data_IF_787604561636
#
_entry.id   IF_787604561636
#
_cell.length_a   1.000
_cell.length_b   1.000
_cell.length_c   1.000
_cell.angle_alpha   90.00
_cell.angle_beta   90.00
_cell.angle_gamma   90.00
#
_symmetry.space_group_name_H-M   'P 1'
#
loop_
_entity.id
_entity.type
_entity.pdbx_description
1 polymer ?
#
# COMPACT_ATOMS: atom_id res chain seq x y z
N UNK A 1 -72.05 1.32 -43.22
CA UNK A 1 -71.84 0.54 -41.61
C UNK A 1 -70.60 1.04 -41.39
N UNK A 2 -70.95 2.03 -40.19
CA UNK A 2 -69.68 2.31 -39.24
C UNK A 2 -68.17 2.13 -39.80
N UNK A 3 -67.20 2.50 -40.45
CA UNK A 3 -65.85 2.36 -40.34
C UNK A 3 -64.96 2.69 -39.02
N UNK A 4 -65.57 3.22 -38.34
CA UNK A 4 -65.20 3.79 -36.67
C UNK A 4 -65.10 2.94 -35.75
N UNK A 5 -65.51 1.52 -35.34
CA UNK A 5 -65.88 0.44 -34.53
C UNK A 5 -64.41 -0.52 -35.26
N UNK A 6 -63.74 -0.71 -36.08
CA UNK A 6 -62.70 -1.42 -36.45
C UNK A 6 -60.92 -0.52 -36.38
N UNK A 7 -61.25 0.59 -35.33
CA UNK A 7 -60.42 0.96 -34.77
C UNK A 7 -60.07 1.18 -33.45
N UNK A 8 -58.95 0.65 -33.18
CA UNK A 8 -58.50 0.39 -31.34
C UNK A 8 -58.03 -1.07 -31.32
N UNK A 9 -58.04 -1.25 -29.78
CA UNK A 9 -57.05 -2.62 -29.38
C UNK A 9 -57.76 -3.53 -30.37
N UNK A 10 -57.08 -4.99 -30.89
CA UNK A 10 -57.92 -5.96 -31.27
C UNK A 10 -58.88 -6.86 -30.80
N UNK A 11 -58.32 -6.42 -29.49
CA UNK A 11 -59.78 -7.27 -28.58
C UNK A 11 -61.36 -6.89 -28.58
N UNK A 12 -60.71 -5.55 -28.67
CA UNK A 12 -62.46 -4.68 -28.88
C UNK A 12 -62.78 -5.06 -30.36
N UNK A 13 -61.90 -4.64 -31.26
CA UNK A 13 -62.28 -4.70 -32.64
C UNK A 13 -63.18 -6.55 -32.99
N UNK A 14 -62.74 -7.34 -32.18
CA UNK A 14 -63.13 -8.56 -32.39
C UNK A 14 -64.51 -8.96 -32.03
N UNK A 15 -64.57 -7.84 -30.42
CA UNK A 15 -65.86 -7.73 -29.33
C UNK A 15 -67.42 -7.21 -30.42
N UNK A 16 -66.91 -5.99 -31.35
CA UNK A 16 -67.75 -5.19 -32.24
C UNK A 16 -68.04 -5.94 -32.81
N UNK A 17 -67.22 -6.67 -34.03
CA UNK A 17 -67.73 -7.51 -35.16
C UNK A 17 -68.59 -9.08 -34.16
N UNK A 18 -68.22 -9.52 -33.34
CA UNK A 18 -69.19 -10.61 -32.86
C UNK A 18 -70.83 -9.76 -32.27
N UNK A 19 -70.33 -8.50 -31.84
CA UNK A 19 -71.67 -8.00 -31.58
C UNK A 19 -72.52 -7.45 -32.74
N UNK A 20 -72.01 -6.78 -33.90
CA UNK A 20 -72.49 -6.91 -35.19
C UNK A 20 -72.91 -7.66 -35.72
N UNK A 21 -72.12 -8.86 -35.78
CA UNK A 21 -72.76 -9.95 -36.86
C UNK A 21 -74.39 -10.39 -36.52
N UNK A 22 -74.59 -10.77 -37.50
CA UNK A 22 -76.23 -10.91 -37.98
C UNK A 22 -76.27 -12.45 -37.19
N UNK A 23 -77.73 -13.38 -36.08
CA UNK A 23 -77.46 -14.46 -35.79
C UNK A 23 -77.56 -15.09 -37.37
N UNK A 24 -77.64 -16.33 -37.62
CA UNK A 24 -77.83 -17.48 -38.89
C UNK A 24 -78.72 -18.55 -37.58
N UNK A 25 -78.03 -19.05 -36.93
CA UNK A 25 -78.37 -20.68 -36.39
C UNK A 25 -78.12 -19.87 -34.74
N UNK A 26 -78.60 -21.24 -33.64
CA UNK A 26 -78.22 -20.87 -32.47
C UNK A 26 -76.70 -20.47 -32.48
N UNK A 27 -75.63 -20.94 -33.08
CA UNK A 27 -74.67 -21.35 -33.00
C UNK A 27 -73.83 -20.49 -33.76
N UNK A 28 -74.22 -20.08 -34.60
CA UNK A 28 -73.47 -19.52 -36.15
C UNK A 28 -74.02 -18.02 -36.37
N UNK A 29 -73.29 -16.79 -36.98
CA UNK A 29 -72.92 -15.55 -37.52
C UNK A 29 -72.47 -15.36 -38.58
N UNK A 30 -73.28 -14.70 -39.12
CA UNK A 30 -73.38 -13.78 -40.42
C UNK A 30 -72.04 -12.69 -39.94
N UNK A 31 -71.07 -12.62 -40.67
CA UNK A 31 -69.77 -11.64 -40.72
C UNK A 31 -69.78 -11.21 -41.69
N UNK A 32 -69.38 -9.97 -42.09
CA UNK A 32 -69.18 -9.17 -43.76
C UNK A 32 -67.82 -9.88 -43.55
N UNK A 33 -67.53 -9.72 -45.16
CA UNK A 33 -66.10 -10.30 -45.74
C UNK A 33 -65.20 -8.57 -45.34
N UNK A 34 -65.72 -7.45 -45.62
CA UNK A 34 -65.04 -6.55 -45.15
C UNK A 34 -64.96 -6.28 -43.92
N UNK A 35 -65.08 -6.72 -42.99
CA UNK A 35 -64.75 -6.59 -41.18
C UNK A 35 -63.93 -7.03 -41.32
N UNK A 36 -63.87 -8.65 -41.64
CA UNK A 36 -63.01 -9.63 -41.34
C UNK A 36 -61.65 -8.90 -42.05
N UNK A 37 -61.62 -8.88 -43.23
CA UNK A 37 -60.73 -8.13 -44.03
C UNK A 37 -59.94 -7.04 -43.35
N UNK A 38 -60.33 -6.01 -42.79
CA UNK A 38 -60.02 -4.62 -41.55
C UNK A 38 -59.34 -5.64 -40.66
N UNK A 39 -59.92 -6.46 -40.04
CA UNK A 39 -59.66 -7.09 -38.74
C UNK A 39 -58.51 -7.89 -39.14
N UNK A 40 -58.05 -8.55 -40.27
CA UNK A 40 -56.75 -9.59 -40.42
C UNK A 40 -55.93 -8.20 -41.12
N UNK A 41 -56.07 -7.31 -41.43
CA UNK A 41 -55.11 -6.29 -41.87
C UNK A 41 -54.32 -5.87 -40.77
N UNK A 42 -55.63 -5.11 -39.54
CA UNK A 42 -54.66 -4.92 -38.51
C UNK A 42 -54.08 -5.58 -37.47
N UNK A 43 -54.61 -6.77 -37.52
CA UNK A 43 -53.89 -7.41 -36.68
C UNK A 43 -52.46 -7.85 -37.18
N UNK A 44 -52.36 -8.02 -38.50
CA UNK A 44 -51.04 -8.31 -39.12
C UNK A 44 -50.51 -7.44 -39.16
N UNK A 45 -50.58 -6.09 -39.37
CA UNK A 45 -50.40 -4.60 -38.92
C UNK A 45 -49.61 -4.11 -37.73
N UNK A 46 -50.20 -4.83 -36.67
CA UNK A 46 -49.92 -5.15 -35.19
C UNK A 46 -48.93 -5.96 -34.70
N UNK A 47 -48.91 -6.86 -34.66
CA UNK A 47 -48.17 -8.02 -35.20
C UNK A 47 -47.15 -7.61 -36.52
N UNK A 48 -46.68 -7.47 -37.02
CA UNK A 48 -45.43 -6.66 -37.90
C UNK A 48 -44.62 -5.52 -37.08
N UNK A 49 -45.58 -5.01 -36.37
CA UNK A 49 -44.83 -3.84 -35.39
C UNK A 49 -44.75 -3.88 -34.04
N UNK A 50 -45.29 -5.05 -33.06
CA UNK A 50 -45.01 -5.40 -32.05
C UNK A 50 -43.40 -6.36 -32.58
N UNK A 51 -43.19 -6.98 -33.40
CA UNK A 51 -42.24 -8.11 -34.38
C UNK A 51 -41.18 -6.92 -33.94
N UNK A 52 -40.98 -6.04 -35.01
CA UNK A 52 -40.43 -4.58 -34.94
C UNK A 52 -39.76 -4.15 -33.99
N UNK A 53 -40.97 -3.70 -32.90
CA UNK A 53 -40.21 -3.76 -31.75
C UNK A 53 -39.55 -4.15 -30.62
N UNK A 54 -39.91 -5.80 -30.68
CA UNK A 54 -39.15 -6.50 -30.40
C UNK A 54 -37.72 -6.71 -31.10
N UNK A 55 -37.52 -6.89 -32.12
CA UNK A 55 -36.14 -6.76 -33.00
C UNK A 55 -35.14 -5.40 -32.33
N UNK A 56 -35.67 -4.23 -32.24
CA UNK A 56 -35.26 -3.23 -31.51
C UNK A 56 -34.73 -3.26 -30.49
N UNK A 57 -35.58 -4.13 -29.44
CA UNK A 57 -35.35 -4.04 -27.84
C UNK A 57 -34.25 -5.25 -27.54
N UNK A 58 -34.17 -5.91 -28.68
CA UNK A 58 -33.61 -7.03 -28.38
C UNK A 58 -31.70 -6.54 -29.16
N UNK A 59 -31.78 -5.83 -30.19
CA UNK A 59 -30.41 -4.97 -30.73
C UNK A 59 -29.92 -3.89 -29.43
N UNK A 60 -30.74 -3.49 -29.16
CA UNK A 60 -30.49 -2.27 -27.69
C UNK A 60 -29.22 -2.95 -26.66
N UNK A 61 -30.64 -4.09 -26.49
CA UNK A 61 -30.30 -5.26 -25.21
C UNK A 61 -28.82 -5.98 -25.36
N UNK A 62 -28.74 -6.34 -26.67
CA UNK A 62 -27.18 -7.25 -27.21
C UNK A 62 -26.48 -6.07 -27.24
N UNK A 63 -26.43 -4.50 -27.54
CA UNK A 63 -25.42 -3.22 -27.59
C UNK A 63 -24.99 -2.79 -26.07
N UNK A 64 -26.34 -2.97 -25.20
CA UNK A 64 -26.00 -2.73 -23.80
C UNK A 64 -24.88 -3.55 -23.39
N UNK A 65 -25.56 -5.23 -23.49
CA UNK A 65 -24.46 -6.40 -22.80
C UNK A 65 -22.94 -5.73 -23.32
N UNK A 66 -23.03 -5.97 -24.63
CA UNK A 66 -21.51 -5.66 -25.36
C UNK A 66 -21.03 -4.48 -24.84
N UNK A 67 -21.74 -3.48 -24.73
CA UNK A 67 -20.53 -2.32 -23.61
C UNK A 67 -20.47 -2.53 -22.07
N UNK A 68 -21.24 -3.44 -21.42
CA UNK A 68 -21.56 -3.70 -19.65
C UNK A 68 -20.35 -5.12 -19.70
N UNK A 69 -19.98 -5.34 -20.79
CA UNK A 69 -18.90 -6.68 -21.04
C UNK A 69 -17.62 -5.73 -21.39
N UNK A 70 -17.42 -4.59 -22.01
CA UNK A 70 -16.14 -3.73 -22.76
C UNK A 70 -16.43 -2.89 -21.23
N UNK A 71 -17.21 -2.51 -20.54
CA UNK A 71 -16.48 -1.64 -19.19
C UNK A 71 -16.27 -2.66 -18.27
N UNK A 72 -16.58 -3.61 -17.92
CA UNK A 72 -16.33 -4.91 -17.03
C UNK A 72 -14.41 -5.29 -17.31
N UNK A 73 -14.34 -5.57 -18.44
CA UNK A 73 -13.25 -5.83 -19.49
C UNK A 73 -12.07 -4.50 -18.91
N UNK A 74 -12.65 -3.25 -18.76
CA UNK A 74 -11.52 -2.17 -19.05
C UNK A 74 -11.45 -1.87 -17.60
N UNK A 75 -12.16 -2.27 -16.36
CA UNK A 75 -11.93 -1.64 -14.93
C UNK A 75 -11.21 -3.02 -14.56
N UNK A 76 -11.31 -4.26 -15.29
CA UNK A 76 -10.48 -5.67 -14.55
C UNK A 76 -9.07 -5.44 -15.30
N UNK A 77 -8.60 -4.65 -16.41
CA UNK A 77 -7.60 -4.25 -16.97
C UNK A 77 -6.69 -3.22 -15.97
N UNK A 78 -7.76 -2.18 -15.64
CA UNK A 78 -7.22 -0.87 -14.66
C UNK A 78 -6.64 -1.43 -13.38
N UNK A 79 -7.58 -2.65 -12.59
CA UNK A 79 -7.35 -2.65 -11.94
C UNK A 79 -5.72 -3.78 -11.69
N UNK A 80 -5.81 -4.40 -12.92
CA UNK A 80 -4.55 -5.50 -13.11
C UNK A 80 -3.67 -4.35 -13.09
N UNK A 81 -3.73 -2.75 -13.78
CA UNK A 81 -2.62 -2.09 -14.48
C UNK A 81 -2.10 -0.84 -12.47
N UNK A 82 -3.05 -1.03 -12.28
CA UNK A 82 -2.97 -0.33 -10.76
C UNK A 82 -2.10 -0.86 -9.65
N UNK A 83 -2.82 -2.18 -9.80
CA UNK A 83 -1.73 -3.18 -9.34
C UNK A 83 -0.18 -2.99 -9.24
N UNK A 84 0.48 -3.51 -10.87
CA UNK A 84 1.06 -3.44 -11.16
C UNK A 84 2.41 -1.93 -10.95
N UNK A 85 1.46 -1.13 -11.25
CA UNK A 85 2.20 0.44 -10.62
C UNK A 85 2.34 0.62 -9.57
N UNK A 86 1.19 -0.10 -8.54
CA UNK A 86 1.49 0.11 -7.17
C UNK A 86 2.79 -0.70 -6.75
N UNK A 87 2.80 -1.81 -6.90
CA UNK A 87 3.95 -2.83 -6.91
C UNK A 87 5.40 -2.34 -7.46
N UNK A 88 5.34 -1.35 -8.20
CA UNK A 88 6.31 -0.67 -8.98
C UNK A 88 6.70 0.78 -7.98
N UNK A 89 5.70 1.28 -7.51
CA UNK A 89 5.97 2.11 -7.14
C UNK A 89 6.47 2.63 -5.23
N UNK A 90 5.48 1.10 -4.91
CA UNK A 90 6.24 0.79 -3.77
C UNK A 90 7.26 0.22 -3.70
N UNK A 91 8.27 -0.37 -4.46
CA UNK A 91 9.08 -0.88 -5.05
C UNK A 91 10.87 0.78 -5.02
N UNK A 92 11.67 0.29 -3.98
CA UNK A 92 12.84 1.36 -3.91
C UNK A 92 13.69 0.48 -4.49
N UNK A 93 14.21 0.23 -5.70
CA UNK A 93 15.76 -0.56 -6.26
C UNK A 93 16.95 0.60 -5.63
N UNK A 94 17.63 -0.50 -4.52
CA UNK A 94 19.19 -0.33 -3.98
C UNK A 94 19.73 -1.68 -4.43
N UNK A 95 20.68 -1.33 -4.88
CA UNK A 95 22.08 -2.30 -5.46
C UNK A 95 21.22 -3.51 -6.57
N UNK A 96 19.98 -3.08 -6.77
CA UNK A 96 19.57 -4.06 -8.01
C UNK A 96 18.72 -5.01 -6.90
N UNK A 97 18.09 -4.66 -5.96
CA UNK A 97 17.18 -5.56 -5.06
C UNK A 97 15.84 -4.31 -4.74
N UNK A 98 14.34 -5.07 -5.19
CA UNK A 98 13.43 -3.74 -5.27
C UNK A 98 13.16 -4.12 -3.45
N UNK A 99 13.17 -3.19 -2.93
CA UNK A 99 12.64 -3.00 -1.55
C UNK A 99 11.22 -2.19 -1.38
N UNK A 100 10.35 -2.80 -0.73
CA UNK A 100 9.09 -2.19 -0.22
C UNK A 100 9.51 -0.76 0.45
N UNK A 101 8.68 -0.10 -0.02
CA UNK A 101 8.91 2.04 0.55
C UNK A 101 9.21 1.67 1.95
N UNK A 102 8.08 0.91 3.02
CA UNK A 102 8.39 1.20 4.33
C UNK A 102 9.51 -0.09 5.09
N UNK A 103 9.74 -1.00 4.22
CA UNK A 103 11.04 -1.62 4.34
C UNK A 103 12.30 -0.76 4.37
N UNK A 104 12.56 -0.51 3.20
CA UNK A 104 13.39 0.76 3.21
C UNK A 104 13.59 1.44 4.06
N UNK A 105 12.83 2.24 4.17
CA UNK A 105 12.97 3.09 5.34
C UNK A 105 12.96 2.99 7.06
N UNK A 106 12.57 1.69 7.09
CA UNK A 106 13.04 0.75 8.37
C UNK A 106 14.12 -0.09 8.81
N UNK A 107 15.06 0.14 7.52
CA UNK A 107 16.56 -0.41 7.42
C UNK A 107 17.13 0.46 6.98
N UNK A 108 16.91 1.52 6.91
CA UNK A 108 17.92 2.83 7.06
C UNK A 108 17.67 3.90 8.43
N UNK A 109 16.36 3.41 8.91
CA UNK A 109 16.64 4.26 10.41
C UNK A 109 17.46 3.27 11.09
N UNK A 110 17.13 1.92 11.13
CA UNK A 110 17.83 0.21 12.17
C UNK A 110 19.45 0.94 11.57
N UNK A 111 19.97 1.03 10.78
CA UNK A 111 21.38 1.04 10.57
C UNK A 111 21.78 2.40 11.20
N UNK A 112 20.75 3.73 10.48
CA UNK A 112 21.09 5.18 11.62
C UNK A 112 21.16 4.61 13.13
N UNK A 113 20.38 4.10 13.39
CA UNK A 113 20.48 3.49 15.46
C UNK A 113 21.55 2.86 15.60
N UNK A 114 22.41 1.94 14.59
CA UNK A 114 23.13 1.00 14.84
C UNK A 114 24.48 1.96 15.31
N UNK A 115 24.54 2.78 14.09
CA UNK A 115 25.86 3.78 14.00
C UNK A 115 25.46 4.57 15.03
N UNK A 116 24.74 5.64 15.56
CA UNK A 116 24.25 6.41 16.26
C UNK A 116 24.88 5.76 17.57
N UNK A 117 24.39 4.63 18.07
CA UNK A 117 25.07 3.73 19.49
C UNK A 117 26.44 3.71 19.44
N UNK A 118 27.19 3.12 18.26
CA UNK A 118 28.56 2.84 17.98
C UNK A 118 29.51 3.89 18.55
N UNK A 119 28.42 5.09 17.82
CA UNK A 119 29.34 6.01 18.03
C UNK A 119 29.64 6.80 19.29
N UNK A 120 28.26 6.50 19.97
CA UNK A 120 27.72 7.24 21.50
C UNK A 120 29.04 6.25 22.59
N UNK A 121 28.75 4.69 21.74
CA UNK A 121 29.71 4.08 23.19
C UNK A 121 30.94 4.69 22.64
N UNK A 122 31.44 4.79 21.65
CA UNK A 122 32.98 5.14 21.24
C UNK A 122 33.12 6.47 22.15
N UNK A 123 32.34 7.40 21.82
CA UNK A 123 32.48 9.00 22.71
C UNK A 123 32.76 8.91 23.57
N UNK A 124 32.18 8.26 24.85
CA UNK A 124 32.12 7.79 26.40
C UNK A 124 33.49 6.73 26.23
N UNK A 125 33.75 5.76 25.31
CA UNK A 125 35.24 5.18 26.18
C UNK A 125 36.50 5.99 25.51
N UNK A 126 36.35 7.42 24.51
CA UNK A 126 36.92 8.13 24.33
C UNK A 126 37.32 8.87 25.90
N UNK A 127 36.51 9.58 26.41
CA UNK A 127 36.29 10.28 27.29
C UNK A 127 36.74 9.36 28.75
N UNK A 128 36.57 7.84 28.78
CA UNK A 128 37.01 7.24 30.10
C UNK A 128 38.71 7.10 30.02
N UNK A 129 38.90 6.70 28.58
CA UNK A 129 40.38 6.65 28.40
C UNK A 129 40.85 8.01 28.23
N UNK A 130 40.47 9.08 28.19
CA UNK A 130 41.51 10.38 28.91
C UNK A 130 41.43 10.46 30.24
N UNK A 131 40.44 10.47 30.78
CA UNK A 131 40.83 10.33 32.21
C UNK A 131 41.71 9.75 32.73
N UNK A 132 41.18 8.14 32.63
CA UNK A 132 42.47 7.60 33.29
C UNK A 132 43.66 7.15 32.99
N UNK A 133 44.27 7.84 31.54
CA UNK A 133 45.38 8.53 31.37
C UNK A 133 45.84 9.76 32.19
N UNK A 134 45.33 10.60 32.21
CA UNK A 134 45.72 11.49 33.07
C UNK A 134 45.49 11.14 34.50
N UNK A 135 44.93 10.24 35.37
CA UNK A 135 45.23 9.85 36.34
C UNK A 135 46.58 8.78 36.36
N UNK A 136 46.85 8.26 35.39
CA UNK A 136 48.23 7.19 35.44
C UNK A 136 48.80 8.11 35.33
N UNK A 137 49.23 9.05 34.52
CA UNK A 137 50.21 9.88 34.48
C UNK A 137 50.31 10.93 36.49
N UNK A 138 49.22 11.14 36.45
CA UNK A 138 49.09 11.90 38.56
C UNK A 138 50.05 10.33 38.61
N UNK A 139 49.51 9.69 39.13
CA UNK A 139 49.83 9.01 39.77
C UNK A 139 51.57 8.06 39.34
N UNK A 140 51.57 8.31 38.06
CA UNK A 140 53.64 8.08 37.69
C UNK A 140 54.35 9.53 38.64
N UNK A 141 53.43 10.68 38.07
CA UNK A 141 54.48 11.76 39.09
C UNK A 141 54.32 11.64 40.39
N UNK A 142 53.52 11.38 41.35
CA UNK A 142 53.49 11.06 42.49
C UNK A 142 54.74 10.10 42.99
N UNK A 143 54.46 9.04 42.41
CA UNK A 143 55.72 7.74 42.20
C UNK A 143 57.02 8.20 42.19
N UNK A 144 57.32 9.16 41.44
CA UNK A 144 58.67 9.33 40.98
C UNK A 144 59.07 10.70 41.98
N UNK A 145 58.42 11.53 42.44
CA UNK A 145 59.08 12.57 43.37
C UNK A 145 58.76 11.54 44.87
N UNK A 146 57.98 10.62 44.79
CA UNK A 146 58.35 9.99 46.36
C UNK A 146 59.85 9.09 46.46
N UNK A 147 60.13 9.03 45.24
CA UNK A 147 61.37 8.05 44.53
C UNK A 147 62.74 8.78 44.37
N UNK A 148 62.54 10.55 44.33
CA UNK A 148 63.82 11.02 44.47
C UNK A 148 63.85 11.58 45.84
N UNK A 149 62.66 11.48 46.65
CA UNK A 149 62.70 11.68 48.19
C UNK A 149 63.36 11.06 49.20
N UNK A 150 63.28 9.62 48.23
CA UNK A 150 63.78 8.23 49.13
C UNK A 150 64.94 8.29 48.66
N UNK A 151 65.73 8.32 47.81
CA UNK A 151 66.80 9.17 46.80
C UNK A 151 67.68 9.87 47.86
N UNK A 152 67.10 11.01 48.15
CA UNK A 152 67.48 12.20 48.73
C UNK A 152 68.01 11.64 50.28
N UNK A 153 66.93 10.99 50.67
CA UNK A 153 67.00 10.71 52.10
C UNK A 153 68.05 9.34 52.25
N UNK A 154 68.63 8.31 51.54
CA UNK A 154 69.06 7.54 51.59
C UNK A 154 70.36 7.98 51.23
N UNK A 155 70.91 8.99 50.35
CA UNK A 155 72.29 10.05 50.28
C UNK A 155 72.59 10.35 51.66
N UNK A 156 71.63 11.40 52.19
CA UNK A 156 72.03 12.21 53.35
C UNK A 156 72.61 10.87 54.39
N UNK A 157 71.50 10.12 54.31
CA UNK A 157 71.97 8.75 55.49
C UNK A 157 73.10 8.38 55.41
N UNK A 158 73.89 7.97 54.07
CA UNK A 158 74.98 7.41 53.78
C UNK A 158 76.19 8.55 54.10
N UNK A 159 75.69 9.86 53.70
CA UNK A 159 76.78 10.79 53.95
C UNK A 159 77.14 11.10 55.15
N UNK A 160 75.95 10.60 56.50
CA UNK A 160 76.13 10.79 57.57
C UNK A 160 76.40 9.86 58.36
N UNK A 161 76.36 8.70 57.89
CA UNK A 161 77.52 7.43 58.12
C UNK A 161 78.45 7.93 57.76
N UNK A 162 79.13 7.78 56.89
CA UNK A 162 80.35 8.16 56.47
C UNK A 162 81.04 9.29 57.41
N UNK A 163 80.46 10.68 58.10
CA UNK A 163 81.05 10.90 58.48
C UNK A 163 81.24 10.73 60.28
N UNK A 164 80.27 9.81 60.36
CA UNK A 164 80.12 9.43 61.76
C UNK A 164 81.44 8.03 61.95
N UNK A 165 81.65 7.29 60.73
CA UNK A 165 82.41 6.85 60.34
C UNK A 165 84.08 7.32 60.50
N UNK A 166 84.24 8.22 59.76
CA UNK A 166 85.66 9.53 59.95
C UNK A 166 85.78 9.63 60.88
N UNK A 167 84.30 10.04 61.71
CA UNK A 167 85.00 10.57 63.22
C UNK A 167 85.26 10.03 63.91
N UNK A 168 84.89 8.32 64.21
CA UNK A 168 85.08 7.44 64.96
C UNK A 168 86.72 6.75 64.47
N UNK A 169 87.12 6.63 63.72
CA UNK A 169 88.46 6.57 62.97
C UNK A 169 89.34 7.85 63.95
N UNK A 170 89.20 8.79 63.64
CA UNK A 170 89.97 9.96 64.18
C UNK A 170 90.21 10.07 65.39
N UNK A 171 89.28 9.63 66.31
CA UNK A 171 88.88 9.15 67.89
C UNK A 171 89.76 8.39 67.96
N UNK A 172 89.77 7.12 67.30
CA UNK A 172 90.84 6.12 67.49
C UNK A 172 92.43 6.16 67.22
N UNK A 173 92.74 7.69 66.50
CA UNK A 173 93.73 7.42 66.12
C UNK A 173 94.55 8.74 66.91
N UNK A 174 93.57 9.56 68.08
CA UNK A 174 94.16 10.34 68.81
C UNK A 174 94.22 9.89 70.71
#
# INVERSE_FOLDING_TARGET
MLPYALKGAIDSQFYFINTLSRSQDADTKLIRKTNLEILRKNTADTIKHLKGEIAKITEASSSSIATAKSLRDSVSTLEGELRVERDRTDSISFLGIDFQKSTYHTIVWVLICVFAIAFIASFFAFKKSKIDTVEHQKTVHELQDELQSFKKKSMEKEQLLKRQLLDEQLKRNS
#
